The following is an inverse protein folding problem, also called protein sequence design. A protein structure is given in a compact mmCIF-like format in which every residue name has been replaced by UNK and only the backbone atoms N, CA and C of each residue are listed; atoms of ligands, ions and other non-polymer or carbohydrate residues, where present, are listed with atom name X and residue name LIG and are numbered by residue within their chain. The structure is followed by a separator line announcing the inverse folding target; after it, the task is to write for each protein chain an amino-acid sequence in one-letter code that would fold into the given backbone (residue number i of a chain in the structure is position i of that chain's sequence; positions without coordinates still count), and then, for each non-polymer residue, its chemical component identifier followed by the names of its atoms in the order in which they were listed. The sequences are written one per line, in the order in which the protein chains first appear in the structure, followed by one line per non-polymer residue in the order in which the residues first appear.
data_IF_873967198452
#
_entry.id   IF_873967198452
#
_cell.length_a   1.000
_cell.length_b   1.000
_cell.length_c   1.000
_cell.angle_alpha   90.00
_cell.angle_beta   90.00
_cell.angle_gamma   90.00
#
_symmetry.space_group_name_H-M   'P 1'
#
loop_
_entity.id
_entity.type
_entity.pdbx_description
1 polymer ?
#
# COMPACT_ATOMS: atom_id res chain seq x y z
N UNK A 1 4.25 63.04 19.14
CA UNK A 1 3.09 61.93 19.13
C UNK A 1 3.50 60.63 17.80
N UNK A 2 4.57 59.68 17.93
CA UNK A 2 5.33 59.23 16.71
C UNK A 2 4.10 57.92 16.68
N UNK A 3 3.40 57.88 15.33
CA UNK A 3 2.88 57.20 14.60
C UNK A 3 3.48 55.80 14.62
N UNK A 4 2.95 54.38 15.32
CA UNK A 4 3.56 53.35 14.61
C UNK A 4 3.26 52.92 13.45
N UNK A 5 4.32 52.45 12.92
CA UNK A 5 4.34 51.74 11.39
C UNK A 5 3.94 50.61 11.69
N UNK A 6 2.75 49.81 11.32
CA UNK A 6 2.53 48.50 10.70
C UNK A 6 2.51 47.94 9.85
N UNK A 7 3.72 46.80 10.12
CA UNK A 7 3.95 46.23 9.22
C UNK A 7 3.11 44.94 8.78
N UNK A 8 2.39 45.39 8.00
CA UNK A 8 1.15 43.95 7.79
C UNK A 8 2.09 43.06 6.99
N UNK A 9 1.83 41.89 7.12
CA UNK A 9 2.81 40.61 6.40
C UNK A 9 1.94 40.54 5.08
N UNK A 10 2.92 39.99 3.99
CA UNK A 10 2.46 40.13 2.90
C UNK A 10 2.42 38.90 2.80
N UNK A 11 0.75 38.03 2.39
CA UNK A 11 0.51 36.81 2.36
C UNK A 11 1.03 36.45 1.06
N UNK A 12 2.19 35.61 0.85
CA UNK A 12 2.67 35.00 0.08
C UNK A 12 1.57 33.48 -0.62
N UNK A 13 0.22 34.19 -1.79
CA UNK A 13 -0.39 32.87 -2.05
C UNK A 13 0.65 31.70 -2.61
N UNK A 14 1.31 31.70 -3.07
CA UNK A 14 2.34 30.43 -3.40
C UNK A 14 2.67 29.32 -2.07
N UNK A 15 3.05 29.84 -1.55
CA UNK A 15 3.18 28.87 0.16
C UNK A 15 1.47 28.53 0.17
N UNK A 16 0.22 28.80 0.18
CA UNK A 16 -0.72 28.35 0.24
C UNK A 16 -0.98 27.10 -0.63
N UNK A 17 0.10 27.38 -1.77
CA UNK A 17 -0.75 26.15 -3.51
C UNK A 17 0.44 25.13 -2.62
N UNK A 18 1.57 25.32 -2.42
CA UNK A 18 2.47 23.88 -1.95
C UNK A 18 2.12 23.20 -1.13
N UNK A 19 1.35 23.90 0.04
CA UNK A 19 1.21 22.92 1.78
C UNK A 19 -0.22 22.41 1.05
N UNK A 20 -0.84 22.29 -0.06
CA UNK A 20 -2.60 21.94 -0.55
C UNK A 20 -1.76 20.72 -1.72
N UNK A 21 -0.47 21.03 -2.57
CA UNK A 21 0.39 20.07 -3.20
C UNK A 21 1.32 19.13 -2.65
N UNK A 22 1.52 19.52 -1.39
CA UNK A 22 2.25 18.61 -0.38
C UNK A 22 1.65 17.25 -0.22
N UNK A 23 0.45 17.73 0.70
CA UNK A 23 -0.48 16.77 0.95
C UNK A 23 -0.97 15.92 0.11
N UNK A 24 -1.36 16.47 -1.07
CA UNK A 24 -1.65 15.06 -1.90
C UNK A 24 -0.74 14.40 -2.41
N UNK A 25 0.85 14.29 -2.77
CA UNK A 25 2.06 14.04 -2.51
C UNK A 25 2.21 12.71 -1.65
N UNK A 26 2.03 12.85 -0.45
CA UNK A 26 2.18 12.43 0.85
C UNK A 26 1.15 11.06 0.90
N UNK A 27 0.17 11.53 0.53
CA UNK A 27 -1.02 10.31 0.31
C UNK A 27 -0.78 9.75 -1.12
N UNK A 28 -0.22 10.09 -1.83
CA UNK A 28 0.18 9.43 -3.28
C UNK A 28 1.12 8.19 -3.07
N UNK A 29 2.37 9.04 -2.25
CA UNK A 29 3.61 7.96 -2.07
C UNK A 29 3.40 6.67 -0.95
N UNK A 30 2.73 7.43 0.29
CA UNK A 30 1.89 6.59 0.84
C UNK A 30 1.05 5.57 0.44
N UNK A 31 0.25 5.43 -0.02
CA UNK A 31 -0.36 4.48 -1.14
C UNK A 31 1.25 3.70 -2.10
N UNK A 32 1.00 3.79 -2.98
CA UNK A 32 2.22 3.47 -3.51
C UNK A 32 3.50 2.73 -2.49
N UNK A 33 3.60 3.21 -1.29
CA UNK A 33 4.41 2.04 -0.14
C UNK A 33 3.46 1.22 -0.34
N UNK A 34 2.20 1.36 -0.05
CA UNK A 34 1.42 0.22 1.03
C UNK A 34 1.33 -0.88 -0.43
N UNK A 35 1.11 -0.28 -1.71
CA UNK A 35 1.17 -1.20 -2.25
C UNK A 35 2.43 -2.31 -2.97
N UNK A 36 3.41 -1.67 -2.76
CA UNK A 36 4.75 -2.03 -2.68
C UNK A 36 4.96 -3.39 -1.90
N UNK A 37 4.19 -3.28 -0.41
CA UNK A 37 4.58 -4.24 0.14
C UNK A 37 3.49 -5.15 -0.39
N UNK A 38 2.03 -4.78 -0.54
CA UNK A 38 1.05 -5.57 -1.33
C UNK A 38 1.62 -6.44 -2.75
N UNK A 39 2.33 -5.99 -3.26
CA UNK A 39 2.85 -6.33 -4.74
C UNK A 39 4.12 -7.75 -3.99
N UNK A 40 4.55 -7.51 -3.52
CA UNK A 40 5.63 -8.79 -2.63
C UNK A 40 4.88 -10.03 -1.98
N UNK A 41 3.76 -9.40 -1.44
CA UNK A 41 2.87 -10.63 -0.89
C UNK A 41 2.41 -11.17 -2.14
N UNK A 42 2.00 -10.45 -2.82
CA UNK A 42 1.76 -11.18 -4.44
C UNK A 42 2.35 -12.45 -4.97
N UNK A 43 3.53 -11.45 -4.88
CA UNK A 43 4.83 -12.24 -5.65
C UNK A 43 4.96 -13.67 -4.84
N UNK A 44 4.37 -13.63 -3.18
CA UNK A 44 4.88 -15.02 -1.99
C UNK A 44 4.09 -15.40 -2.88
N UNK A 45 2.61 -15.04 -2.92
CA UNK A 45 1.38 -16.39 -3.24
C UNK A 45 1.39 -17.09 -4.82
N UNK A 46 2.27 -16.36 -5.33
CA UNK A 46 2.64 -17.24 -6.93
C UNK A 46 3.69 -17.67 -6.98
N UNK A 47 4.41 -18.13 -5.55
CA UNK A 47 5.48 -18.79 -5.83
C UNK A 47 5.44 -20.26 -5.58
N UNK A 48 6.36 -21.08 -6.26
CA UNK A 48 5.98 -22.41 -6.34
C UNK A 48 5.53 -23.07 -4.96
N UNK A 49 6.58 -22.28 -4.22
CA UNK A 49 6.49 -23.32 -2.51
C UNK A 49 5.12 -22.72 -2.10
N UNK A 50 4.15 -21.56 -2.17
CA UNK A 50 2.95 -21.57 -1.67
C UNK A 50 2.05 -22.41 -2.92
N UNK A 51 1.72 -22.22 -4.01
CA UNK A 51 1.36 -23.15 -4.96
C UNK A 51 1.40 -24.87 -4.56
N UNK A 52 2.58 -25.55 -4.05
CA UNK A 52 3.18 -27.06 -3.56
C UNK A 52 2.06 -26.51 -2.38
N UNK A 53 2.51 -25.92 -1.45
CA UNK A 53 1.27 -26.00 -0.04
C UNK A 53 0.13 -26.08 -0.23
N UNK A 54 -0.28 -25.61 -1.05
CA UNK A 54 -1.92 -25.46 -1.63
C UNK A 54 -2.25 -26.92 -1.94
N UNK A 55 -1.58 -27.18 -3.06
CA UNK A 55 -1.45 -28.46 -3.16
C UNK A 55 -2.03 -29.11 -2.36
N UNK A 56 -0.88 -29.98 -1.09
CA UNK A 56 -0.43 -30.62 -0.31
C UNK A 56 -1.86 -30.48 0.85
N UNK A 57 -2.32 -29.09 0.67
CA UNK A 57 -3.43 -29.02 1.79
C UNK A 57 -4.49 -30.19 1.20
N UNK A 58 -4.94 -29.42 -0.18
CA UNK A 58 -6.01 -29.97 -0.94
C UNK A 58 -5.76 -31.62 -1.07
N UNK A 59 -5.09 -32.10 -1.68
CA UNK A 59 -4.63 -33.62 -0.86
C UNK A 59 -4.62 -33.84 0.40
N UNK A 60 -4.26 -33.72 0.53
CA UNK A 60 -4.60 -34.06 2.50
C UNK A 60 -6.11 -33.90 2.80
N UNK A 61 -7.16 -32.83 2.22
CA UNK A 61 -8.28 -32.67 2.22
C UNK A 61 -9.11 -33.95 1.73
N UNK A 62 -8.67 -34.29 0.11
CA UNK A 62 -9.33 -35.23 -0.56
C UNK A 62 -9.33 -36.82 -0.05
N UNK A 63 -8.43 -36.97 0.09
CA UNK A 63 -8.07 -38.25 1.29
C UNK A 63 -8.86 -38.32 2.21
N UNK A 64 -8.95 -37.17 3.06
CA UNK A 64 -9.46 -37.32 4.49
C UNK A 64 -11.68 -37.75 3.99
N UNK A 65 -11.83 -36.73 2.94
CA UNK A 65 -13.16 -37.43 2.16
C UNK A 65 -13.03 -38.65 0.98
N UNK A 66 -11.87 -39.37 1.37
CA UNK A 66 -12.42 -40.63 0.75
C UNK A 66 -12.05 -40.83 -0.85
N UNK A 67 -11.57 -39.63 -1.74
CA UNK A 67 -11.00 -39.68 -2.51
C UNK A 67 -10.21 -39.78 -3.26
N UNK A 68 -9.52 -41.35 -3.62
CA UNK A 68 -8.56 -41.76 -3.73
C UNK A 68 -7.92 -41.40 -5.73
N UNK A 69 -6.54 -41.27 -6.11
CA UNK A 69 -6.28 -40.97 -7.23
C UNK A 69 -6.20 -39.58 -7.84
N UNK A 70 -6.33 -38.41 -7.40
CA UNK A 70 -6.75 -37.25 -8.18
C UNK A 70 -5.17 -36.44 -8.07
N UNK A 71 -4.40 -36.45 -8.81
CA UNK A 71 -2.99 -35.60 -8.88
C UNK A 71 -3.13 -34.60 -9.16
N UNK A 72 -3.40 -33.48 -8.45
CA UNK A 72 -3.39 -31.58 -8.82
C UNK A 72 -2.12 -31.35 -8.58
#
# INVERSE_FOLDING_TARGET
MPKALVIRPRRNPLRRRSERGAATAEYAVSIVAACGLGGILVALLKSEVMMNALKALINYALKLAGVEGIQL
#
